data_IF_953348270290
#
_entry.id   IF_953348270290
#
_cell.length_a   1.000
_cell.length_b   1.000
_cell.length_c   1.000
_cell.angle_alpha   90.00
_cell.angle_beta   90.00
_cell.angle_gamma   90.00
#
_symmetry.space_group_name_H-M   'P 1'
#
loop_
_entity.id
_entity.type
_entity.pdbx_description
1 polymer ?
#
# COMPACT_ATOMS: atom_id res chain seq x y z
N UNK A 1 27.80 47.59 32.88
CA UNK A 1 27.88 46.11 32.69
C UNK A 1 26.69 45.90 32.57
N UNK A 2 25.75 46.65 32.87
CA UNK A 2 24.27 46.05 33.20
C UNK A 2 23.26 46.22 32.00
N UNK A 3 22.97 45.78 31.12
CA UNK A 3 22.26 45.72 29.73
C UNK A 3 22.69 44.10 29.48
N UNK A 4 23.50 43.03 29.89
CA UNK A 4 23.24 41.69 29.33
C UNK A 4 22.60 40.62 30.45
N UNK A 5 22.32 40.97 31.54
CA UNK A 5 22.14 40.18 32.44
C UNK A 5 20.53 40.09 32.40
N UNK A 6 19.90 41.58 31.87
CA UNK A 6 18.20 41.54 32.30
C UNK A 6 17.68 40.61 30.83
N UNK A 7 18.48 40.78 29.76
CA UNK A 7 18.44 39.67 28.46
C UNK A 7 17.88 38.31 28.59
N UNK A 8 19.35 37.45 29.71
CA UNK A 8 19.45 35.99 29.60
C UNK A 8 18.43 36.00 31.17
N UNK A 9 17.81 37.07 31.71
CA UNK A 9 16.67 36.18 33.24
C UNK A 9 15.49 36.12 32.08
N UNK A 10 15.04 37.25 31.47
CA UNK A 10 14.22 37.46 30.66
C UNK A 10 13.88 36.28 29.90
N UNK A 11 15.21 35.30 29.17
CA UNK A 11 14.96 34.12 28.04
C UNK A 11 14.91 33.09 29.62
N UNK A 12 15.32 33.24 30.47
CA UNK A 12 15.15 31.77 31.39
C UNK A 12 13.30 31.73 32.11
N UNK A 13 13.04 33.13 32.46
CA UNK A 13 11.48 33.51 32.70
C UNK A 13 10.53 32.68 31.43
N UNK A 14 11.49 33.20 30.12
CA UNK A 14 10.33 32.71 28.87
C UNK A 14 10.23 31.19 28.72
N UNK A 15 11.50 30.78 29.46
CA UNK A 15 11.69 29.07 29.22
C UNK A 15 11.12 28.33 30.15
N UNK A 16 10.42 29.13 31.05
CA UNK A 16 10.14 28.72 32.36
C UNK A 16 8.34 28.80 32.20
N UNK A 17 8.09 29.49 31.14
CA UNK A 17 6.87 29.25 30.96
C UNK A 17 6.57 28.35 30.00
N UNK A 18 7.62 27.83 29.09
CA UNK A 18 7.86 27.16 28.41
C UNK A 18 7.91 25.49 29.09
N UNK A 19 7.71 25.22 30.33
CA UNK A 19 7.60 24.30 31.53
C UNK A 19 6.48 24.20 30.94
N UNK A 20 6.04 22.63 30.39
CA UNK A 20 4.76 22.35 30.09
C UNK A 20 4.13 21.70 31.32
N UNK A 21 2.95 22.32 31.86
CA UNK A 21 2.09 22.01 32.71
C UNK A 21 1.75 20.17 32.10
N UNK A 22 3.00 19.73 33.28
CA UNK A 22 3.20 17.91 33.43
C UNK A 22 1.69 17.26 34.15
N UNK A 23 0.56 17.72 32.92
CA UNK A 23 -0.15 16.33 32.82
C UNK A 23 0.35 15.21 33.11
N UNK A 24 0.07 14.24 34.20
CA UNK A 24 0.77 12.54 33.99
C UNK A 24 0.10 11.69 32.96
N UNK A 25 0.72 11.83 32.06
CA UNK A 25 0.38 11.40 30.72
C UNK A 25 1.98 11.44 30.04
N UNK A 26 2.58 10.18 30.27
CA UNK A 26 3.82 10.25 29.03
C UNK A 26 3.70 10.73 27.65
N UNK A 27 4.29 11.50 27.11
CA UNK A 27 4.40 11.29 25.69
C UNK A 27 4.33 10.61 24.62
N UNK A 28 3.10 9.74 23.59
CA UNK A 28 3.36 8.81 23.30
C UNK A 28 3.99 9.09 21.83
N UNK A 29 4.84 7.78 21.37
CA UNK A 29 5.21 7.60 20.24
C UNK A 29 4.06 6.24 19.33
N UNK A 30 3.42 7.12 18.19
CA UNK A 30 2.35 6.50 17.44
C UNK A 30 3.57 6.03 16.66
N UNK A 31 3.23 4.60 16.08
CA UNK A 31 3.98 3.86 15.03
C UNK A 31 2.68 3.05 14.08
N UNK A 32 2.76 3.56 13.14
CA UNK A 32 1.70 2.92 12.43
C UNK A 32 2.21 1.89 11.27
N UNK A 33 2.23 0.36 10.66
CA UNK A 33 2.52 0.25 9.96
C UNK A 33 1.62 -0.37 9.32
N UNK A 34 1.97 -0.15 7.52
CA UNK A 34 0.96 -0.53 6.32
C UNK A 34 1.51 -1.98 6.36
N UNK A 35 1.21 -3.21 6.58
CA UNK A 35 1.17 -4.63 6.30
C UNK A 35 0.80 -4.89 4.73
N UNK A 36 1.22 -4.17 3.47
CA UNK A 36 0.56 -4.17 2.30
C UNK A 36 1.26 -6.06 1.72
N UNK A 37 0.18 -6.92 0.61
CA UNK A 37 0.56 -7.83 0.24
C UNK A 37 1.58 -7.36 -0.52
N UNK A 38 2.37 -6.26 -1.25
CA UNK A 38 3.75 -6.20 -2.28
C UNK A 38 4.18 -5.74 -1.83
N UNK A 39 4.04 -4.03 -0.88
CA UNK A 39 4.84 -3.29 -0.33
C UNK A 39 4.54 -2.81 0.82
N UNK A 40 5.30 -2.52 2.15
CA UNK A 40 4.99 -2.43 3.47
C UNK A 40 5.99 -0.98 3.61
N UNK A 41 4.72 -0.06 4.45
CA UNK A 41 5.46 1.20 4.77
C UNK A 41 5.35 1.84 6.30
N UNK A 42 5.95 2.07 7.15
CA UNK A 42 5.71 2.74 8.62
C UNK A 42 5.49 4.08 7.89
N UNK A 43 4.85 4.29 9.08
CA UNK A 43 4.54 5.94 9.53
C UNK A 43 4.79 5.54 11.18
N UNK A 44 5.30 7.17 11.66
CA UNK A 44 5.19 7.67 12.61
C UNK A 44 4.62 9.25 12.97
N UNK A 45 4.12 9.35 14.13
CA UNK A 45 3.85 11.18 14.67
C UNK A 45 4.08 10.40 16.11
N UNK A 46 4.41 11.95 16.74
CA UNK A 46 4.01 12.13 18.39
C UNK A 46 3.11 12.39 18.91
N UNK A 47 2.49 12.41 19.50
CA UNK A 47 1.13 12.91 20.56
C UNK A 47 1.18 13.83 20.85
N UNK A 48 2.10 14.89 21.03
CA UNK A 48 2.48 16.08 21.42
C UNK A 48 2.43 17.32 20.06
N UNK A 49 2.30 16.56 18.63
CA UNK A 49 2.28 17.34 17.70
C UNK A 49 1.58 16.44 16.58
N UNK A 50 0.30 16.11 16.77
CA UNK A 50 -0.41 14.67 16.18
C UNK A 50 -0.35 15.02 14.67
N UNK A 51 -0.50 16.76 14.03
CA UNK A 51 -0.79 16.93 12.79
C UNK A 51 0.76 16.54 11.86
N UNK A 52 1.87 16.33 12.60
CA UNK A 52 3.00 16.14 11.95
C UNK A 52 3.04 14.85 11.77
N UNK A 53 3.21 13.86 10.71
CA UNK A 53 3.10 12.69 10.41
C UNK A 53 4.49 12.94 9.51
N UNK A 54 5.31 11.50 10.11
CA UNK A 54 7.00 11.12 9.12
C UNK A 54 6.57 9.95 8.68
N UNK A 55 7.40 9.72 7.44
CA UNK A 55 6.99 8.31 6.80
C UNK A 55 8.79 8.19 7.19
N UNK A 56 8.80 6.49 7.02
CA UNK A 56 10.12 5.90 6.98
C UNK A 56 10.42 5.77 5.23
N UNK A 57 11.46 6.38 4.61
CA UNK A 57 11.87 6.57 3.06
C UNK A 57 13.19 5.90 2.44
N UNK A 58 13.98 6.03 4.08
CA UNK A 58 15.15 4.74 3.59
C UNK A 58 14.87 3.75 4.51
N UNK A 59 15.72 2.93 3.25
CA UNK A 59 15.21 1.58 3.15
C UNK A 59 16.65 0.40 2.95
N UNK A 60 17.01 -0.34 3.38
CA UNK A 60 18.08 -1.50 4.02
C UNK A 60 18.26 -1.81 1.93
N UNK A 61 19.25 -1.76 1.72
CA UNK A 61 19.48 -2.43 -0.23
C UNK A 61 18.74 -0.98 -0.79
N UNK A 62 18.08 -0.09 -0.45
CA UNK A 62 17.45 0.90 -1.38
C UNK A 62 18.55 1.82 -2.22
N UNK A 63 18.44 1.51 -3.80
CA UNK A 63 19.26 2.96 -3.85
C UNK A 63 18.79 4.46 -4.02
N UNK A 64 17.28 4.43 -3.49
CA UNK A 64 16.88 5.85 -3.11
C UNK A 64 16.11 5.78 -2.02
N UNK A 65 15.70 6.74 -1.96
CA UNK A 65 13.96 6.71 -1.10
C UNK A 65 13.04 6.50 -1.74
N UNK A 66 12.44 5.86 -0.82
CA UNK A 66 10.95 5.46 -1.11
C UNK A 66 10.04 5.21 -0.05
N UNK A 67 8.65 5.70 -0.21
CA UNK A 67 7.42 5.59 1.20
C UNK A 67 7.43 4.48 1.22
N UNK A 68 7.26 3.05 1.06
CA UNK A 68 7.29 1.82 1.06
C UNK A 68 8.31 0.99 0.51
N UNK A 69 8.59 -0.13 1.27
CA UNK A 69 9.45 -1.32 0.87
C UNK A 69 9.00 -3.06 0.30
N UNK A 70 9.64 -3.54 -0.80
CA UNK A 70 8.72 -4.81 -0.83
C UNK A 70 8.66 -5.69 0.42
N UNK A 71 6.89 -5.85 0.55
CA UNK A 71 6.72 -7.01 1.24
C UNK A 71 7.07 -8.63 0.85
N UNK A 72 8.27 -8.39 0.70
CA UNK A 72 9.26 -10.10 0.36
C UNK A 72 10.78 -10.38 1.43
N UNK A 73 10.88 -11.43 1.55
CA UNK A 73 12.03 -12.08 2.09
C UNK A 73 12.42 -13.35 1.52
N UNK A 74 13.62 -13.38 1.86
CA UNK A 74 14.34 -14.23 1.38
C UNK A 74 15.41 -15.22 2.90
N UNK A 75 15.26 -16.23 3.25
CA UNK A 75 15.65 -16.76 4.27
C UNK A 75 17.56 -17.33 3.70
N UNK A 76 18.38 -17.51 4.11
CA UNK A 76 19.69 -17.87 3.98
C UNK A 76 19.63 -19.33 4.02
N UNK A 77 20.77 -19.95 2.71
CA UNK A 77 20.44 -21.90 2.51
C UNK A 77 20.43 -22.17 4.14
N UNK A 78 20.07 -22.98 4.34
CA UNK A 78 19.23 -23.66 5.75
C UNK A 78 19.24 -23.55 6.55
N UNK A 79 19.24 -21.85 6.86
CA UNK A 79 18.79 -21.26 7.67
C UNK A 79 17.17 -20.92 8.04
N UNK A 80 16.71 -20.44 9.07
CA UNK A 80 15.10 -20.02 9.53
C UNK A 80 15.23 -19.27 10.25
N UNK A 81 16.42 -18.02 10.64
CA UNK A 81 16.67 -16.87 11.02
C UNK A 81 17.52 -16.27 10.76
N UNK A 82 18.43 -16.09 9.91
CA UNK A 82 18.83 -15.57 9.48
C UNK A 82 18.04 -15.23 7.71
N UNK A 83 17.61 -14.03 7.40
CA UNK A 83 16.62 -13.58 6.33
C UNK A 83 17.48 -12.08 5.91
N UNK A 84 16.94 -12.00 4.45
CA UNK A 84 16.84 -10.66 3.71
C UNK A 84 15.36 -10.30 3.43
N UNK A 85 15.25 -9.06 3.43
CA UNK A 85 13.99 -8.32 3.06
C UNK A 85 13.91 -7.32 2.21
N UNK A 86 12.96 -6.95 1.93
CA UNK A 86 12.59 -5.75 0.90
C UNK A 86 13.47 -5.74 -0.10
N UNK A 87 14.52 -4.28 -0.10
CA UNK A 87 14.67 -3.90 -1.05
C UNK A 87 16.91 -4.87 -1.24
N UNK A 88 17.06 -5.32 -0.42
CA UNK A 88 18.07 -5.71 -0.04
C UNK A 88 18.15 -7.29 -0.70
N UNK A 89 16.84 -7.68 -1.28
CA UNK A 89 16.34 -9.07 -1.77
C UNK A 89 16.80 -8.41 -3.50
N UNK A 90 17.04 -7.50 -4.37
CA UNK A 90 17.52 -7.14 -5.65
C UNK A 90 18.47 -7.60 -5.82
N UNK A 91 19.70 -8.03 -5.06
CA UNK A 91 21.16 -8.17 -5.05
C UNK A 91 21.34 -9.97 -4.78
N UNK A 92 20.12 -11.11 -4.92
CA UNK A 92 20.43 -11.85 -4.52
C UNK A 92 19.44 -12.73 -5.38
N UNK A 93 20.08 -13.97 -5.65
CA UNK A 93 19.70 -15.36 -6.62
C UNK A 93 18.87 -16.13 -5.97
N UNK A 94 17.42 -16.78 -6.12
CA UNK A 94 16.51 -17.80 -5.81
C UNK A 94 15.61 -17.09 -5.27
N UNK A 95 14.60 -18.08 -4.92
CA UNK A 95 12.82 -18.07 -4.89
C UNK A 95 13.05 -16.91 -3.68
N UNK A 96 12.10 -15.66 -4.02
CA UNK A 96 11.55 -15.17 -2.64
C UNK A 96 10.05 -15.59 -2.48
N UNK A 97 10.10 -14.80 -1.16
CA UNK A 97 8.85 -15.67 -0.36
C UNK A 97 8.15 -14.05 -0.59
N UNK A 98 7.05 -14.37 -0.74
CA UNK A 98 6.34 -13.06 -1.89
C UNK A 98 4.59 -13.19 -1.27
N UNK A 99 4.04 -12.00 -1.22
CA UNK A 99 2.48 -12.13 -1.43
C UNK A 99 2.33 -13.30 0.48
N UNK A 100 2.44 -12.62 1.35
CA UNK A 100 2.62 -14.05 2.33
C UNK A 100 1.49 -12.99 3.06
N UNK A 101 1.10 -11.90 3.21
CA UNK A 101 0.03 -11.25 3.54
C UNK A 101 -1.34 -12.18 2.98
N UNK A 102 -1.38 -12.84 2.00
CA UNK A 102 -2.54 -13.68 1.24
C UNK A 102 -2.78 -15.16 1.99
N UNK A 103 -1.31 -15.53 2.27
CA UNK A 103 -1.39 -16.71 3.06
C UNK A 103 -1.96 -16.43 4.73
N UNK A 104 -2.23 -15.76 5.00
CA UNK A 104 -2.99 -15.46 6.36
C UNK A 104 -4.36 -15.26 6.05
N UNK A 105 -4.44 -15.30 4.99
CA UNK A 105 -6.73 -15.35 4.92
C UNK A 105 -7.42 -16.54 4.12
N UNK A 106 -7.08 -17.97 4.12
CA UNK A 106 -6.87 -19.00 2.80
C UNK A 106 -8.43 -19.25 2.54
N UNK A 107 -8.86 -18.60 3.56
CA UNK A 107 -10.62 -18.97 3.30
C UNK A 107 -11.47 -17.89 2.52
N UNK A 108 -10.57 -16.72 1.93
CA UNK A 108 -11.31 -15.89 1.03
C UNK A 108 -11.85 -16.45 0.33
N UNK A 109 -13.18 -15.57 -0.27
CA UNK A 109 -13.73 -15.99 -1.80
C UNK A 109 -12.44 -15.96 -3.31
N UNK A 110 -13.36 -17.34 -3.56
CA UNK A 110 -12.09 -16.73 -5.38
C UNK A 110 -12.51 -16.55 -6.70
N UNK A 111 -12.17 -16.24 -7.12
CA UNK A 111 -12.41 -16.12 -8.88
C UNK A 111 -12.28 -17.29 -9.25
N UNK A 112 -13.42 -18.14 -10.26
CA UNK A 112 -13.21 -19.35 -10.21
C UNK A 112 -12.19 -19.32 -11.79
N UNK A 113 -11.57 -18.45 -12.43
CA UNK A 113 -10.89 -18.41 -12.77
C UNK A 113 -9.19 -19.03 -12.81
N UNK A 114 -9.04 -18.60 -11.13
CA UNK A 114 -7.78 -18.51 -10.91
C UNK A 114 -7.12 -19.86 -10.40
N UNK A 115 -6.31 -20.76 -10.67
CA UNK A 115 -5.90 -22.13 -10.47
C UNK A 115 -4.87 -21.19 -9.24
N UNK A 116 -5.28 -21.58 -8.11
CA UNK A 116 -3.66 -21.74 -7.11
C UNK A 116 -3.88 -22.74 -6.10
N UNK A 117 -3.10 -23.19 -5.41
CA UNK A 117 -2.60 -24.07 -4.59
C UNK A 117 -1.96 -23.21 -3.42
N UNK A 118 -3.07 -23.29 -2.26
CA UNK A 118 -2.43 -22.33 -1.25
C UNK A 118 -1.75 -23.21 -0.27
N UNK A 119 -2.18 -24.61 0.25
CA UNK A 119 -1.20 -25.89 0.64
C UNK A 119 -0.09 -25.81 0.11
N UNK A 120 0.06 -25.70 -1.68
CA UNK A 120 1.40 -25.59 -1.66
C UNK A 120 2.56 -24.74 -1.51
N UNK A 121 2.07 -23.23 -1.58
CA UNK A 121 2.21 -22.35 -1.35
C UNK A 121 2.37 -21.71 0.00
N UNK A 122 1.80 -22.49 0.88
CA UNK A 122 1.87 -22.60 2.39
C UNK A 122 3.38 -24.24 2.70
N UNK A 123 3.22 -25.14 1.58
CA UNK A 123 4.38 -26.00 1.77
C UNK A 123 5.73 -25.82 1.63
N UNK A 124 5.77 -24.58 0.88
CA UNK A 124 7.22 -23.72 0.63
C UNK A 124 7.71 -22.88 1.51
N UNK A 125 6.94 -22.73 2.35
CA UNK A 125 7.83 -21.84 3.72
C UNK A 125 8.65 -22.80 4.68
N UNK A 126 9.57 -22.09 4.84
CA UNK A 126 10.52 -23.09 5.79
C UNK A 126 9.99 -22.87 7.29
N UNK A 127 8.75 -22.31 7.79
CA UNK A 127 8.55 -22.37 9.05
C UNK A 127 6.77 -21.91 8.86
N UNK A 128 5.72 -22.32 9.89
CA UNK A 128 4.66 -21.22 9.95
C UNK A 128 4.26 -19.98 9.34
N UNK A 129 2.96 -20.02 8.28
CA UNK A 129 2.84 -18.64 8.08
C UNK A 129 2.70 -17.32 8.90
N UNK A 130 2.84 -17.23 10.00
CA UNK A 130 2.40 -16.21 10.86
C UNK A 130 3.93 -15.87 11.56
N UNK A 131 4.52 -17.07 11.79
CA UNK A 131 6.21 -16.77 12.07
C UNK A 131 7.30 -16.31 11.10
N UNK A 132 6.59 -16.20 9.61
CA UNK A 132 6.90 -16.00 8.15
C UNK A 132 6.74 -14.40 8.64
N UNK A 133 5.38 -14.55 8.56
CA UNK A 133 4.92 -12.90 8.77
C UNK A 133 5.80 -12.25 9.93
N UNK A 134 5.74 -12.63 10.83
CA UNK A 134 6.37 -11.83 12.15
C UNK A 134 7.89 -11.47 11.85
N UNK A 135 8.86 -12.65 11.34
CA UNK A 135 10.22 -12.39 10.94
C UNK A 135 10.13 -11.38 9.91
N UNK A 136 9.40 -10.73 9.07
CA UNK A 136 9.10 -9.49 7.97
C UNK A 136 8.92 -8.23 9.04
N UNK A 137 7.56 -8.52 9.91
CA UNK A 137 7.13 -7.40 10.85
C UNK A 137 8.22 -7.13 11.83
N UNK A 138 9.00 -8.35 12.02
CA UNK A 138 10.15 -7.62 13.17
C UNK A 138 11.12 -7.01 12.30
N UNK A 139 11.74 -7.50 11.15
CA UNK A 139 12.91 -6.51 10.29
C UNK A 139 12.22 -5.31 10.13
N UNK A 140 11.04 -4.90 9.75
CA UNK A 140 10.82 -3.93 8.82
C UNK A 140 10.64 -2.87 10.31
N UNK A 141 10.30 -3.39 11.17
CA UNK A 141 10.21 -2.60 12.75
C UNK A 141 11.32 -2.31 13.43
N UNK A 142 12.48 -3.12 13.08
CA UNK A 142 13.61 -2.89 13.75
C UNK A 142 14.16 -1.89 13.20
N UNK A 143 14.19 -1.68 11.76
CA UNK A 143 14.87 -0.90 10.92
C UNK A 143 14.45 0.57 11.40
N UNK A 144 12.85 0.89 11.19
CA UNK A 144 12.33 1.88 11.25
C UNK A 144 12.22 2.63 12.94
N UNK A 145 12.68 1.81 13.54
CA UNK A 145 12.94 2.18 15.51
C UNK A 145 14.18 2.49 14.95
N UNK A 146 15.36 2.28 14.11
CA UNK A 146 16.91 2.70 14.69
C UNK A 146 16.49 4.16 13.42
N UNK A 147 15.64 4.18 12.45
CA UNK A 147 15.77 5.63 11.85
C UNK A 147 14.44 6.73 12.09
N UNK A 148 13.59 5.96 13.39
CA UNK A 148 13.33 6.96 14.20
C UNK A 148 14.53 7.42 15.26
N UNK A 149 14.75 6.94 15.90
CA UNK A 149 15.80 7.06 16.75
C UNK A 149 17.16 8.41 16.31
N UNK A 150 17.08 7.86 15.03
CA UNK A 150 18.69 8.57 14.12
C UNK A 150 17.72 10.39 13.84
N UNK A 151 16.62 10.52 14.04
CA UNK A 151 16.10 11.77 13.55
C UNK A 151 15.72 12.55 15.15
N UNK A 152 16.29 11.96 16.33
CA UNK A 152 16.59 12.46 17.64
C UNK A 152 18.04 13.24 17.79
N UNK A 153 18.11 14.32 18.76
CA UNK A 153 19.99 14.56 19.03
C UNK A 153 20.19 13.29 19.99
N UNK A 154 19.26 13.41 21.11
CA UNK A 154 19.63 12.11 22.03
C UNK A 154 18.03 10.77 21.73
N UNK A 155 18.51 10.09 21.36
CA UNK A 155 17.99 8.33 21.25
C UNK A 155 17.27 8.01 22.28
N UNK A 156 18.16 7.96 23.42
CA UNK A 156 17.19 7.58 24.44
C UNK A 156 16.18 8.30 24.63
N UNK A 157 16.07 9.43 24.22
CA UNK A 157 14.52 10.40 24.72
C UNK A 157 13.30 9.34 23.96
N UNK A 158 13.48 8.73 23.35
CA UNK A 158 12.54 7.70 22.92
C UNK A 158 12.31 6.51 23.69
N UNK A 159 12.91 5.88 25.16
CA UNK A 159 13.04 5.44 25.94
C UNK A 159 11.83 5.81 26.81
N UNK A 160 11.46 6.66 26.88
CA UNK A 160 10.46 7.81 27.95
C UNK A 160 9.16 7.88 27.11
N UNK A 161 9.08 7.45 25.84
CA UNK A 161 7.95 7.84 24.89
C UNK A 161 7.43 6.19 25.35
N UNK A 162 6.17 6.16 25.52
CA UNK A 162 5.13 4.96 25.23
C UNK A 162 5.01 4.85 24.36
N UNK A 163 5.11 3.81 23.37
CA UNK A 163 4.59 3.09 22.13
C UNK A 163 3.29 2.73 21.89
N UNK A 164 3.04 3.16 20.75
CA UNK A 164 1.66 2.60 20.40
C UNK A 164 1.61 1.81 18.74
N UNK A 165 1.28 1.28 18.67
CA UNK A 165 1.45 0.44 17.13
C UNK A 165 -0.14 0.60 16.56
N UNK A 166 0.34 0.38 15.09
CA UNK A 166 -1.27 0.81 14.57
C UNK A 166 -0.98 -0.09 13.53
N UNK A 167 -1.86 -0.95 13.18
CA UNK A 167 -1.76 -1.83 11.99
C UNK A 167 -3.13 -1.75 10.95
N UNK A 168 -2.65 -1.61 9.43
CA UNK A 168 -3.54 -1.58 8.84
C UNK A 168 -4.06 -3.12 8.62
N UNK A 169 -5.29 -3.30 8.11
CA UNK A 169 -6.02 -4.60 7.56
C UNK A 169 -6.89 -4.31 6.32
N UNK A 170 -6.92 -5.38 5.49
CA UNK A 170 -8.05 -5.51 4.79
C UNK A 170 -9.74 -5.53 5.38
N UNK A 171 -10.24 -4.56 4.52
CA UNK A 171 -11.95 -4.33 5.20
C UNK A 171 -12.08 -5.85 5.45
N UNK A 172 -12.37 -6.84 4.37
CA UNK A 172 -12.94 -8.14 4.00
C UNK A 172 -11.95 -9.22 4.96
N UNK A 173 -11.08 -8.77 5.56
CA UNK A 173 -10.37 -10.39 6.38
C UNK A 173 -11.23 -10.30 7.62
N UNK A 174 -11.31 -12.22 7.37
CA UNK A 174 -11.80 -12.64 8.44
C UNK A 174 -11.75 -12.58 9.61
N UNK A 175 -12.02 -12.62 10.73
CA UNK A 175 -11.74 -12.76 11.80
C UNK A 175 -10.72 -13.34 12.06
N UNK A 176 -10.26 -14.76 12.01
CA UNK A 176 -8.85 -15.65 12.08
C UNK A 176 -8.01 -14.88 11.19
N UNK A 177 -8.00 -14.52 10.17
CA UNK A 177 -6.89 -13.55 9.69
C UNK A 177 -6.66 -12.39 10.17
N UNK A 178 -7.63 -11.74 11.20
CA UNK A 178 -7.44 -10.52 11.82
C UNK A 178 -6.73 -11.06 13.00
N UNK A 179 -7.07 -12.06 13.92
CA UNK A 179 -5.99 -12.83 14.78
C UNK A 179 -5.17 -13.42 14.25
N UNK A 180 -4.65 -13.64 12.95
CA UNK A 180 -3.08 -14.33 12.50
C UNK A 180 -1.94 -13.31 12.34
N UNK A 181 -2.65 -12.04 12.11
CA UNK A 181 -1.85 -11.11 11.96
C UNK A 181 -1.71 -10.06 13.14
N UNK A 182 -2.35 -10.15 14.17
CA UNK A 182 -2.37 -9.52 15.25
C UNK A 182 -1.07 -10.59 15.83
N UNK A 183 -1.19 -11.53 16.24
CA UNK A 183 -0.11 -12.87 16.61
C UNK A 183 1.06 -12.51 15.67
N UNK A 184 1.52 -12.63 14.25
CA UNK A 184 2.62 -12.33 13.94
C UNK A 184 2.88 -11.17 14.48
N UNK A 185 2.73 -10.00 14.62
CA UNK A 185 2.63 -8.37 14.86
C UNK A 185 3.68 -8.75 16.57
N UNK A 186 2.19 -9.33 17.55
CA UNK A 186 3.02 -9.47 18.88
C UNK A 186 4.65 -10.15 18.64
N UNK A 187 4.25 -11.79 18.13
CA UNK A 187 5.03 -12.01 17.48
C UNK A 187 6.90 -11.40 17.60
N UNK A 188 6.91 -10.58 17.10
CA UNK A 188 7.32 -9.44 15.86
C UNK A 188 7.75 -8.03 17.16
N UNK A 189 7.32 -8.54 17.94
CA UNK A 189 7.29 -7.59 19.55
C UNK A 189 6.72 -5.78 19.29
N UNK A 190 5.92 -6.10 18.49
CA UNK A 190 4.69 -5.10 17.91
C UNK A 190 3.42 -5.49 18.59
N UNK A 191 3.44 -5.14 20.37
CA UNK A 191 2.30 -5.06 21.10
C UNK A 191 2.04 -4.03 21.94
N UNK A 192 1.04 -3.79 22.13
CA UNK A 192 -0.19 -4.09 22.13
C UNK A 192 -0.42 -3.41 20.50
N UNK A 193 -1.45 -3.86 19.53
CA UNK A 193 -1.44 -3.40 18.25
C UNK A 193 -3.34 -2.69 17.97
N UNK A 194 -3.08 -1.69 18.00
CA UNK A 194 -4.81 -0.93 17.35
C UNK A 194 -5.02 -1.77 15.86
N UNK A 195 -6.18 -1.77 15.49
CA UNK A 195 -6.23 -2.47 13.18
C UNK A 195 -7.29 -1.32 13.24
N UNK A 196 -6.91 -1.13 11.93
CA UNK A 196 -7.53 -0.19 11.26
C UNK A 196 -7.70 -0.51 9.92
N UNK A 197 -8.69 -0.66 9.24
CA UNK A 197 -8.91 -1.34 8.21
C UNK A 197 -7.73 -0.21 7.16
N UNK A 198 -7.92 -0.68 5.73
CA UNK A 198 -6.54 -0.26 4.64
C UNK A 198 -7.65 0.99 4.10
N UNK A 199 -8.91 0.68 3.49
CA UNK A 199 -9.76 1.91 2.84
C UNK A 199 -10.05 2.88 3.56
N UNK A 200 -9.95 2.79 5.55
CA UNK A 200 -10.81 3.49 6.54
C UNK A 200 -9.47 4.60 6.44
N UNK A 201 -8.35 3.84 7.16
CA UNK A 201 -7.06 4.43 6.93
C UNK A 201 -6.81 5.24 5.89
N UNK A 202 -6.94 4.79 4.22
CA UNK A 202 -6.97 5.63 3.16
C UNK A 202 -8.48 7.07 3.41
N UNK A 203 -9.33 6.81 3.97
CA UNK A 203 -10.19 7.67 3.94
C UNK A 203 -9.96 8.82 4.66
N UNK A 204 -9.16 8.55 5.97
CA UNK A 204 -9.22 9.74 6.95
C UNK A 204 -7.98 10.26 6.38
N UNK A 205 -6.93 10.00 5.46
CA UNK A 205 -5.72 10.36 5.08
C UNK A 205 -6.20 11.52 4.17
N UNK A 206 -6.79 10.80 2.92
CA UNK A 206 -7.45 11.61 2.09
C UNK A 206 -8.32 12.72 2.25
N UNK A 207 -9.43 12.55 3.11
CA UNK A 207 -10.20 13.25 3.36
C UNK A 207 -9.80 14.37 4.59
N UNK A 208 -9.27 14.03 4.95
CA UNK A 208 -7.88 15.40 5.94
C UNK A 208 -7.53 16.43 4.86
N UNK A 209 -6.72 16.13 3.47
CA UNK A 209 -6.53 16.75 2.64
C UNK A 209 -7.77 17.64 1.75
N UNK A 210 -8.89 16.98 1.45
CA UNK A 210 -10.04 17.04 1.04
C UNK A 210 -11.03 18.22 1.45
N UNK A 211 -11.40 17.89 2.86
CA UNK A 211 -12.14 18.43 3.44
C UNK A 211 -12.36 19.77 2.98
N UNK A 212 -10.83 21.07 2.72
CA UNK A 212 -11.43 22.27 2.58
C UNK A 212 -11.07 22.66 0.92
N UNK A 213 -11.35 21.01 0.13
CA UNK A 213 -11.69 21.12 -1.39
C UNK A 213 -13.45 20.80 -1.91
N UNK A 214 -14.04 20.73 -0.70
CA UNK A 214 -15.60 21.18 -1.13
C UNK A 214 -16.49 19.40 -0.80
N UNK A 215 -15.57 19.16 0.15
CA UNK A 215 -16.88 18.13 0.87
C UNK A 215 -17.56 18.78 1.78
N UNK A 216 -18.68 17.80 1.82
CA UNK A 216 -20.06 18.56 3.05
C UNK A 216 -20.49 17.02 3.78
N UNK A 217 -21.24 17.59 5.04
CA UNK A 217 -21.69 16.52 5.70
C UNK A 217 -22.94 16.09 4.64
N UNK A 218 -23.21 14.80 5.00
CA UNK A 218 -23.94 14.17 3.78
C UNK A 218 -23.65 13.81 2.32
N UNK A 219 -22.55 14.20 1.86
CA UNK A 219 -21.86 13.98 0.55
C UNK A 219 -21.34 12.36 1.03
N UNK A 220 -21.44 11.69 -0.19
CA UNK A 220 -21.01 10.10 -0.10
C UNK A 220 -19.64 10.13 -1.16
N UNK A 221 -19.06 9.30 -0.50
CA UNK A 221 -17.65 8.81 -1.90
C UNK A 221 -17.53 7.87 -1.75
N UNK A 222 -17.00 7.21 -2.58
CA UNK A 222 -16.27 6.17 -2.63
C UNK A 222 -14.63 6.05 -2.37
N UNK A 223 -14.04 4.79 -1.75
CA UNK A 223 -13.05 4.72 -1.60
C UNK A 223 -12.42 3.53 -2.37
N UNK A 224 -11.23 3.23 -3.35
CA UNK A 224 -11.23 2.72 -4.08
C UNK A 224 -9.44 2.29 -3.50
N UNK A 225 -9.31 1.57 -2.93
CA UNK A 225 -7.59 1.62 -2.59
C UNK A 225 -7.04 0.11 -3.48
N UNK A 226 -6.50 0.63 -5.34
CA UNK A 226 -6.48 0.05 -5.70
C UNK A 226 -4.66 -0.50 -5.54
N UNK A 227 -4.28 -1.50 -4.49
CA UNK A 227 -3.09 -2.31 -4.73
C UNK A 227 -2.54 -2.48 -5.11
N UNK A 228 -1.65 -3.91 -5.24
CA UNK A 228 -0.23 -4.88 -5.78
C UNK A 228 -1.22 -6.05 -6.00
N UNK A 229 -1.89 -6.21 -4.63
CA UNK A 229 -2.79 -7.64 -4.95
C UNK A 229 -3.99 -7.46 -4.00
N UNK A 230 -4.39 -6.43 -3.60
CA UNK A 230 -5.84 -6.26 -3.53
C UNK A 230 -6.15 -4.86 -3.86
N UNK A 231 -7.64 -4.98 -3.96
CA UNK A 231 -8.54 -3.76 -4.31
C UNK A 231 -9.63 -3.91 -3.86
N UNK A 232 -9.64 -3.14 -2.68
CA UNK A 232 -10.64 -2.93 -1.53
C UNK A 232 -11.52 -1.55 -1.63
N UNK A 233 -12.60 -1.93 -2.09
CA UNK A 233 -13.48 -0.79 -2.05
C UNK A 233 -14.66 -0.60 -0.93
N UNK A 234 -15.07 0.75 -0.47
CA UNK A 234 -15.88 0.69 0.57
C UNK A 234 -16.66 2.45 -0.19
N UNK A 235 -17.82 2.38 0.18
CA UNK A 235 -18.88 4.12 0.27
C UNK A 235 -18.79 4.48 1.93
N UNK A 236 -18.44 5.77 1.83
CA UNK A 236 -18.64 6.39 3.16
C UNK A 236 -19.83 7.40 2.96
N UNK A 237 -20.58 7.79 3.98
CA UNK A 237 -21.11 9.03 4.21
C UNK A 237 -20.51 9.78 4.99
N UNK A 238 -20.40 11.41 4.53
CA UNK A 238 -19.78 11.83 5.49
C UNK A 238 -20.30 13.08 6.85
N UNK A 239 -20.41 12.32 7.90
CA UNK A 239 -21.13 12.54 9.13
C UNK A 239 -20.75 14.08 9.53
N UNK A 240 -19.60 14.05 9.56
CA UNK A 240 -18.70 15.53 10.29
C UNK A 240 -17.55 15.68 9.96
N UNK A 241 -17.06 17.04 9.73
CA UNK A 241 -16.08 17.44 8.79
C UNK A 241 -15.25 18.02 10.21
N UNK A 242 -15.24 18.08 11.86
CA UNK A 242 -14.85 18.31 12.61
C UNK A 242 -16.00 18.35 13.79
N UNK A 243 -15.33 16.72 14.96
CA UNK A 243 -14.18 16.46 14.43
C UNK A 243 -14.22 15.49 12.88
N UNK A 244 -13.34 14.68 12.33
CA UNK A 244 -13.78 14.23 11.00
C UNK A 244 -14.24 12.59 11.45
N UNK A 245 -15.95 12.24 10.39
CA UNK A 245 -16.36 11.09 11.07
C UNK A 245 -17.47 10.95 10.08
N UNK A 246 -17.15 9.75 9.48
CA UNK A 246 -17.77 8.54 8.65
C UNK A 246 -18.66 7.74 9.08
N UNK A 247 -19.22 7.46 8.09
CA UNK A 247 -20.56 5.77 8.17
C UNK A 247 -20.34 5.43 7.24
N UNK A 248 -19.95 4.10 6.69
CA UNK A 248 -19.96 3.35 5.84
C UNK A 248 -21.45 3.04 5.64
N UNK A 249 -21.92 3.62 4.21
CA UNK A 249 -23.27 3.02 3.82
C UNK A 249 -23.57 1.89 2.86
N UNK A 250 -22.20 1.29 2.53
CA UNK A 250 -22.49 0.10 1.77
C UNK A 250 -21.84 -1.25 2.13
N UNK A 251 -21.92 -1.99 1.75
CA UNK A 251 -20.78 -3.32 1.86
C UNK A 251 -19.44 -3.62 1.13
N UNK A 252 -18.60 -3.68 2.25
CA UNK A 252 -17.25 -3.62 1.46
C UNK A 252 -17.30 -4.50 0.07
N UNK A 253 -16.53 -4.21 -0.69
CA UNK A 253 -16.08 -5.38 -1.82
C UNK A 253 -14.55 -5.46 -1.94
N UNK A 254 -14.60 -6.87 -2.47
CA UNK A 254 -12.96 -6.66 -2.62
C UNK A 254 -12.42 -7.29 -3.98
N UNK A 255 -11.66 -7.36 -4.56
CA UNK A 255 -10.97 -7.80 -5.46
C UNK A 255 -9.55 -8.75 -5.00
N UNK A 256 -9.35 -9.85 -4.73
CA UNK A 256 -8.12 -10.76 -3.97
C UNK A 256 -7.73 -11.25 -4.85
N UNK A 257 -5.83 -11.27 -4.78
CA UNK A 257 -4.63 -12.03 -4.90
C UNK A 257 -5.11 -13.32 -4.58
N UNK A 258 -4.70 -14.60 -4.86
CA UNK A 258 -4.60 -15.38 -4.65
C UNK A 258 -2.96 -16.01 -4.51
N UNK A 259 -2.33 -16.44 -3.55
CA UNK A 259 -0.77 -17.15 -3.49
C UNK A 259 -0.57 -17.91 -5.06
N UNK A 260 -0.05 -17.43 -5.98
CA UNK A 260 0.48 -17.54 -7.45
C UNK A 260 -0.66 -17.53 -8.32
N UNK A 261 -1.43 -16.48 -7.57
CA UNK A 261 -2.52 -15.78 -8.73
C UNK A 261 -2.86 -14.52 -8.53
N UNK A 262 -1.98 -13.26 -8.58
CA UNK A 262 -2.63 -11.84 -8.01
C UNK A 262 -3.63 -11.15 -8.32
N UNK A 263 -4.31 -10.03 -7.75
CA UNK A 263 -5.42 -9.71 -8.31
C UNK A 263 -4.86 -7.78 -7.71
N UNK A 264 -5.03 -6.83 -8.78
CA UNK A 264 -4.56 -5.59 -8.93
C UNK A 264 -3.35 -5.20 -9.22
N UNK A 265 -2.44 -4.42 -9.32
CA UNK A 265 -1.19 -4.00 -10.35
C UNK A 265 -0.38 -5.33 -10.56
N UNK A 266 -0.20 -6.49 -9.44
CA UNK A 266 0.71 -7.24 -9.71
C UNK A 266 0.52 -8.21 -10.99
N UNK A 267 -0.71 -8.41 -11.22
CA UNK A 267 -1.45 -9.15 -12.19
C UNK A 267 -1.09 -8.42 -13.61
N UNK A 268 -0.61 -7.09 -13.53
CA UNK A 268 -0.32 -6.51 -14.79
C UNK A 268 1.44 -7.10 -15.23
N UNK A 269 1.80 -7.10 -14.04
CA UNK A 269 3.58 -7.81 -13.38
C UNK A 269 3.16 -9.03 -14.37
N UNK A 270 2.43 -9.77 -13.79
CA UNK A 270 2.75 -11.82 -14.22
C UNK A 270 2.03 -11.59 -15.43
N UNK A 271 0.95 -10.66 -16.14
CA UNK A 271 0.68 -10.92 -17.71
C UNK A 271 1.73 -10.42 -18.61
N UNK A 272 2.33 -9.83 -18.54
CA UNK A 272 3.08 -9.23 -19.25
C UNK A 272 4.39 -10.24 -18.81
N UNK A 273 4.73 -10.87 -18.06
CA UNK A 273 5.80 -11.64 -17.54
C UNK A 273 5.76 -12.83 -18.55
N UNK A 274 4.62 -13.55 -18.42
CA UNK A 274 3.81 -14.59 -19.27
C UNK A 274 4.52 -14.29 -20.59
N UNK A 275 4.16 -13.13 -21.12
CA UNK A 275 4.45 -12.39 -22.65
C UNK A 275 6.10 -12.54 -23.28
N UNK A 276 6.80 -12.01 -21.80
CA UNK A 276 8.08 -11.86 -21.79
C UNK A 276 9.09 -13.43 -22.09
N UNK A 277 8.20 -14.05 -21.16
CA UNK A 277 8.87 -15.32 -20.79
C UNK A 277 8.71 -16.01 -22.39
N UNK A 278 7.95 -16.16 -22.52
CA UNK A 278 7.97 -17.09 -23.75
C UNK A 278 8.37 -15.93 -25.14
N UNK A 279 8.86 -14.81 -25.25
CA UNK A 279 9.78 -14.55 -25.99
C UNK A 279 11.32 -14.28 -26.05
N UNK A 280 11.81 -14.35 -24.52
CA UNK A 280 13.21 -14.61 -24.21
C UNK A 280 13.50 -15.60 -23.43
N UNK A 281 12.88 -16.76 -22.64
CA UNK A 281 13.35 -17.81 -22.58
C UNK A 281 13.39 -16.96 -21.35
N UNK A 282 13.81 -18.46 -19.97
CA UNK A 282 13.52 -18.89 -18.64
C UNK A 282 14.39 -17.91 -17.99
N UNK A 283 15.68 -17.63 -18.48
CA UNK A 283 16.70 -17.36 -17.75
C UNK A 283 17.07 -15.66 -17.19
N UNK A 284 16.57 -14.71 -18.24
CA UNK A 284 16.76 -13.64 -18.54
C UNK A 284 16.62 -12.24 -18.52
N UNK A 285 15.29 -12.52 -17.85
CA UNK A 285 14.17 -11.29 -17.92
C UNK A 285 13.50 -10.39 -16.26
N UNK A 286 14.66 -11.27 -15.27
CA UNK A 286 14.07 -10.32 -14.08
C UNK A 286 14.52 -9.10 -14.35
N UNK A 287 16.22 -8.39 -14.97
CA UNK A 287 15.92 -7.03 -14.77
C UNK A 287 15.04 -6.21 -15.84
N UNK A 288 14.19 -7.06 -16.69
CA UNK A 288 13.24 -6.12 -17.91
C UNK A 288 12.02 -6.60 -16.93
N UNK A 289 11.79 -7.14 -15.75
CA UNK A 289 10.52 -7.15 -14.60
C UNK A 289 10.42 -6.24 -13.95
N UNK A 290 11.65 -5.59 -13.29
CA UNK A 290 12.19 -4.88 -12.55
C UNK A 290 11.95 -3.51 -13.05
N UNK A 291 12.93 -3.13 -14.24
CA UNK A 291 12.94 -2.10 -15.12
C UNK A 291 10.91 -1.74 -15.80
N UNK A 292 10.17 -2.86 -16.27
CA UNK A 292 9.10 -2.70 -16.69
C UNK A 292 8.14 -2.03 -15.32
N UNK A 293 8.17 -2.94 -14.15
CA UNK A 293 7.51 -2.60 -13.02
C UNK A 293 7.66 -1.36 -12.36
N UNK A 294 9.12 -0.26 -12.36
CA UNK A 294 9.32 0.77 -12.19
C UNK A 294 9.06 1.86 -12.77
N UNK A 295 9.26 1.42 -14.20
CA UNK A 295 9.55 2.90 -14.80
C UNK A 295 8.06 2.86 -16.33
N UNK A 296 8.17 1.51 -16.64
CA UNK A 296 7.30 1.52 -17.52
C UNK A 296 5.94 1.49 -17.41
N UNK A 297 5.35 0.52 -16.63
CA UNK A 297 4.07 0.02 -15.93
C UNK A 297 3.54 2.01 -15.77
N UNK A 298 4.14 2.03 -14.13
CA UNK A 298 3.72 3.58 -14.21
C UNK A 298 3.19 4.52 -15.08
N UNK A 299 3.95 4.74 -16.27
CA UNK A 299 4.02 5.80 -17.30
C UNK A 299 2.98 5.60 -18.40
N UNK A 300 2.20 4.41 -18.35
CA UNK A 300 1.21 3.61 -18.97
C UNK A 300 -0.62 5.04 -19.17
N UNK A 301 -1.00 4.97 -19.73
CA UNK A 301 -2.03 6.40 -19.97
C UNK A 301 -2.68 5.83 -21.38
N UNK A 302 -2.32 4.46 -22.59
CA UNK A 302 -3.70 4.08 -23.34
C UNK A 302 -2.96 3.56 -24.24
N UNK A 303 -3.36 3.10 -25.03
CA UNK A 303 -3.21 2.11 -25.88
C UNK A 303 -1.89 2.97 -27.73
N UNK A 304 -2.70 4.35 -27.38
CA UNK A 304 -1.82 5.67 -28.15
C UNK A 304 -0.75 5.98 -27.26
N UNK A 305 -0.38 5.05 -26.41
CA UNK A 305 1.05 5.31 -25.88
C UNK A 305 2.38 5.43 -26.80
N UNK A 306 3.48 6.19 -26.98
CA UNK A 306 4.44 5.90 -27.78
C UNK A 306 5.04 4.37 -27.31
N UNK A 307 5.69 3.63 -28.24
CA UNK A 307 6.64 2.95 -28.00
C UNK A 307 7.51 2.62 -26.86
N UNK A 308 7.60 1.61 -26.44
CA UNK A 308 8.52 1.67 -25.09
C UNK A 308 9.61 0.44 -25.17
N UNK A 309 10.30 0.41 -24.65
CA UNK A 309 11.65 -0.71 -24.84
C UNK A 309 11.86 -1.64 -23.82
N UNK A 310 12.20 -2.67 -23.63
CA UNK A 310 12.39 -3.79 -22.48
C UNK A 310 13.90 -4.17 -23.07
N UNK A 311 14.62 -3.85 -22.60
CA UNK A 311 16.25 -4.31 -22.84
C UNK A 311 16.65 -5.48 -22.31
N UNK A 312 17.24 -6.45 -22.84
CA UNK A 312 17.95 -7.45 -22.14
C UNK A 312 20.12 -7.90 -22.84
N UNK A 313 20.36 -7.50 -22.14
CA UNK A 313 21.85 -7.26 -22.12
C UNK A 313 22.35 -8.59 -21.95
N UNK A 314 23.25 -8.54 -23.18
CA UNK A 314 24.01 -9.83 -23.32
C UNK A 314 23.05 -11.14 -23.29
N UNK A 315 21.62 -10.83 -23.63
CA UNK A 315 21.03 -12.01 -23.74
C UNK A 315 21.21 -13.00 -24.94
N UNK A 316 21.90 -12.24 -25.98
CA UNK A 316 22.07 -13.29 -27.36
C UNK A 316 20.58 -13.99 -28.38
N UNK A 317 19.93 -13.36 -28.14
CA UNK A 317 18.28 -13.60 -28.33
C UNK A 317 18.51 -13.37 -29.86
N UNK A 318 17.37 -14.17 -30.43
CA UNK A 318 17.41 -14.86 -31.68
C UNK A 318 16.40 -13.16 -32.19
N UNK A 319 16.82 -12.43 -33.69
CA UNK A 319 15.62 -11.56 -33.78
C UNK A 319 14.44 -12.05 -33.97
N UNK A 320 13.04 -11.83 -33.85
CA UNK A 320 11.94 -12.14 -34.01
C UNK A 320 10.91 -10.75 -34.20
N UNK A 321 11.02 -10.10 -35.20
CA UNK A 321 10.63 -8.61 -35.89
C UNK A 321 9.10 -8.45 -35.96
N UNK A 322 8.57 -9.74 -35.60
CA UNK A 322 7.06 -9.92 -35.87
C UNK A 322 6.65 -9.57 -34.46
N UNK A 323 6.86 -10.45 -33.99
CA UNK A 323 7.13 -10.32 -31.68
C UNK A 323 7.35 -8.95 -31.46
N UNK A 324 8.20 -8.12 -32.09
CA UNK A 324 9.24 -7.02 -31.52
C UNK A 324 9.99 -7.12 -30.92
N UNK A 325 10.83 -8.30 -30.75
CA UNK A 325 11.87 -8.60 -30.70
C UNK A 325 13.17 -8.58 -31.49
N UNK A 326 14.36 -7.40 -31.12
CA UNK A 326 15.30 -6.94 -32.05
C UNK A 326 16.23 -6.31 -31.51
N UNK A 327 17.49 -6.72 -31.46
CA UNK A 327 19.08 -6.99 -31.00
C UNK A 327 18.60 -6.72 -29.46
N UNK A 328 18.18 -7.89 -28.99
CA UNK A 328 18.15 -8.17 -27.62
C UNK A 328 17.06 -6.83 -27.17
N UNK A 329 16.47 -6.42 -27.62
CA UNK A 329 15.49 -5.58 -27.28
C UNK A 329 13.80 -5.85 -27.52
N UNK A 330 12.90 -5.92 -26.40
CA UNK A 330 11.53 -6.43 -27.50
C UNK A 330 10.99 -4.73 -26.77
N UNK A 331 10.04 -4.37 -28.23
CA UNK A 331 9.06 -3.02 -27.84
C UNK A 331 7.88 -3.52 -27.56
N UNK A 332 7.59 -2.55 -26.34
CA UNK A 332 6.29 -2.58 -26.00
C UNK A 332 5.62 -1.04 -26.32
N UNK A 333 4.64 -1.25 -27.44
CA UNK A 333 3.48 -1.01 -28.09
C UNK A 333 2.60 -0.49 -27.13
N UNK A 334 1.92 0.57 -26.75
CA UNK A 334 0.59 1.03 -25.95
C UNK A 334 -0.68 -0.44 -26.67
N UNK A 335 -0.81 -0.91 -27.56
CA UNK A 335 -1.62 -1.95 -27.96
C UNK A 335 -1.04 -3.22 -27.17
N UNK A 336 0.41 -3.17 -27.05
CA UNK A 336 1.08 -4.51 -26.09
C UNK A 336 0.69 -4.28 -25.05
N UNK A 337 1.08 -3.16 -24.13
CA UNK A 337 0.50 -3.02 -23.11
C UNK A 337 -0.61 -2.75 -22.75
N UNK A 338 -2.12 -2.62 -23.55
CA UNK A 338 -3.26 -2.16 -23.33
C UNK A 338 -3.75 -4.17 -22.62
N UNK A 339 -3.21 -4.83 -23.25
CA UNK A 339 -3.91 -6.52 -23.51
C UNK A 339 -3.59 -6.90 -21.49
N UNK A 340 -2.00 -6.67 -20.82
CA UNK A 340 -2.30 -6.92 -19.55
C UNK A 340 -2.96 -5.96 -18.57
N UNK A 341 -3.34 -5.02 -19.10
CA UNK A 341 -3.80 -3.90 -18.03
C UNK A 341 -5.08 -3.75 -18.12
N UNK A 342 -5.81 -4.27 -19.70
CA UNK A 342 -7.22 -3.83 -19.88
C UNK A 342 -8.57 -5.09 -19.26
N UNK A 343 -7.57 -6.37 -18.92
CA UNK A 343 -8.97 -7.55 -17.78
C UNK A 343 -9.04 -6.35 -16.31
N UNK A 344 -7.39 -5.94 -16.22
CA UNK A 344 -8.13 -5.77 -14.76
C UNK A 344 -8.64 -4.11 -14.67
N UNK A 345 -8.57 -3.29 -15.05
CA UNK A 345 -8.95 -2.04 -15.57
C UNK A 345 -10.22 -2.08 -15.20
N UNK A 346 -11.11 -2.87 -16.09
CA UNK A 346 -12.17 -3.00 -15.94
C UNK A 346 -13.07 -3.91 -14.80
N UNK A 347 -12.19 -5.15 -14.52
CA UNK A 347 -12.83 -5.54 -13.16
C UNK A 347 -13.32 -4.34 -12.36
N UNK A 348 -11.87 -3.73 -12.03
CA UNK A 348 -11.83 -2.52 -11.34
C UNK A 348 -13.30 -1.67 -11.26
N UNK A 349 -13.04 -1.23 -12.23
CA UNK A 349 -14.63 -0.14 -12.80
C UNK A 349 -15.96 -0.95 -12.87
N UNK A 350 -15.93 -1.68 -12.78
CA UNK A 350 -16.82 -2.82 -12.47
C UNK A 350 -17.53 -2.85 -11.04
N UNK A 351 -16.11 -3.13 -10.49
CA UNK A 351 -16.83 -3.25 -8.65
C UNK A 351 -17.19 -1.26 -8.34
N UNK A 352 -16.21 -0.71 -9.00
CA UNK A 352 -16.31 0.43 -8.35
C UNK A 352 -17.70 1.05 -8.79
N UNK A 353 -18.38 0.81 -10.23
CA UNK A 353 -19.68 1.20 -10.72
C UNK A 353 -20.71 0.18 -9.85
N UNK A 354 -20.56 -0.88 -9.30
CA UNK A 354 -21.30 -1.65 -8.22
C UNK A 354 -21.45 -1.05 -7.11
N UNK A 355 -20.47 0.07 -6.09
CA UNK A 355 -20.63 0.61 -4.83
C UNK A 355 -20.78 1.62 -5.63
N UNK A 356 -21.08 2.65 -6.72
CA UNK A 356 -21.96 3.65 -7.03
C UNK A 356 -23.02 3.44 -6.99
N UNK A 357 -23.95 2.25 -7.92
CA UNK A 357 -25.16 2.12 -8.13
C UNK A 357 -25.44 1.87 -6.68
N UNK A 358 -24.88 0.77 -5.71
CA UNK A 358 -25.28 0.22 -4.03
C UNK A 358 -25.80 1.64 -3.67
N UNK A 359 -24.86 2.60 -3.47
CA UNK A 359 -25.02 4.24 -2.90
C UNK A 359 -26.38 4.97 -2.86
N UNK A 360 -26.64 4.77 -4.32
CA UNK A 360 -27.86 5.28 -4.91
C UNK A 360 -28.80 4.40 -4.52
N UNK A 361 -28.96 3.25 -4.64
CA UNK A 361 -30.28 2.29 -4.07
C UNK A 361 -30.27 2.66 -2.32
N UNK A 362 -28.86 2.72 -1.65
CA UNK A 362 -29.22 2.76 -0.08
C UNK A 362 -29.87 4.16 0.22
N UNK A 363 -29.14 5.05 -0.80
CA UNK A 363 -29.69 6.66 -0.44
C UNK A 363 -31.46 6.97 -0.61
N UNK A 364 -31.94 6.21 -1.95
CA UNK A 364 -33.29 6.37 -2.02
C UNK A 364 -34.07 5.38 -0.99
N UNK A 365 -33.29 4.60 -0.81
CA UNK A 365 -34.19 3.92 0.77
C UNK A 365 -34.37 4.53 1.93
N UNK A 366 -33.28 5.54 1.66
CA UNK A 366 -33.46 5.93 3.40
C UNK A 366 -34.60 6.81 3.81
N UNK A 367 -34.71 7.12 4.61
CA UNK A 367 -36.01 7.71 5.25
C UNK A 367 -35.72 9.10 6.47
N UNK A 368 -35.35 10.87 5.73
CA UNK A 368 -36.02 10.80 4.49
C UNK A 368 -35.64 9.96 2.91
N UNK A 369 -35.72 9.91 1.85
CA UNK A 369 -34.41 9.51 0.63
C UNK A 369 -33.79 10.77 0.38
N UNK A 370 -32.51 10.80 0.17
CA UNK A 370 -31.45 11.16 -0.49
C UNK A 370 -31.56 11.20 -1.98
N UNK A 371 -31.63 11.84 -2.80
CA UNK A 371 -31.27 11.57 -4.08
C UNK A 371 -29.94 11.93 -4.67
N UNK A 372 -28.97 11.96 -3.71
CA UNK A 372 -27.73 12.56 -4.06
C UNK A 372 -26.84 11.42 -4.01
N UNK A 373 -26.53 11.05 -5.36
CA UNK A 373 -25.21 10.05 -5.83
C UNK A 373 -24.13 10.64 -4.95
N UNK A 374 -23.26 9.52 -5.58
CA UNK A 374 -21.87 9.90 -4.96
C UNK A 374 -21.08 10.64 -5.66
N UNK A 375 -20.47 11.81 -4.51
CA UNK A 375 -19.81 13.35 -4.95
C UNK A 375 -18.23 12.92 -5.72
N UNK A 376 -17.46 12.03 -4.96
CA UNK A 376 -16.19 11.14 -5.75
C UNK A 376 -15.82 10.26 -5.38
N UNK A 377 -14.79 10.06 -6.30
CA UNK A 377 -14.32 8.48 -6.08
C UNK A 377 -13.34 8.94 -5.70
N UNK A 378 -12.44 8.16 -4.33
CA UNK A 378 -10.91 8.28 -4.13
C UNK A 378 -10.38 7.17 -4.22
N UNK A 379 -9.45 7.18 -5.65
CA UNK A 379 -8.76 6.37 -5.65
C UNK A 379 -7.22 6.14 -5.34
N UNK A 380 -6.86 5.10 -4.42
CA UNK A 380 -5.71 4.87 -3.25
C UNK A 380 -4.77 4.07 -4.09
N UNK A 381 -3.52 4.13 -3.68
CA UNK A 381 -2.68 2.62 -3.47
C UNK A 381 -1.98 2.43 -4.72
N UNK A 382 -1.35 1.64 -5.18
CA UNK A 382 0.13 1.34 -5.90
C UNK A 382 -0.73 1.31 -7.14
N UNK A 383 -1.79 0.35 -7.52
CA UNK A 383 -2.43 0.71 -8.83
C UNK A 383 -3.57 2.19 -8.89
N UNK A 384 -3.99 2.68 -7.73
CA UNK A 384 -4.67 3.38 -7.83
C UNK A 384 -4.15 5.14 -8.18
N UNK A 385 -2.82 4.52 -8.07
CA UNK A 385 -1.86 5.92 -9.32
C UNK A 385 -1.94 5.71 -10.50
N UNK A 386 -2.35 4.88 -11.00
CA UNK A 386 -2.62 4.37 -12.32
C UNK A 386 -3.58 5.56 -13.46
N UNK A 387 -3.00 6.58 -14.37
CA UNK A 387 -3.79 7.20 -15.20
C UNK A 387 -4.96 6.58 -16.14
N UNK A 388 -4.07 5.59 -16.07
CA UNK A 388 -5.11 4.80 -16.77
C UNK A 388 -6.36 4.05 -16.74
N UNK A 389 -6.31 3.35 -15.05
CA UNK A 389 -7.19 3.37 -14.11
C UNK A 389 -8.42 4.57 -14.11
N UNK A 390 -7.91 5.61 -13.64
CA UNK A 390 -8.21 6.72 -13.39
C UNK A 390 -9.30 7.05 -14.51
N UNK A 391 -8.52 7.06 -15.81
CA UNK A 391 -9.28 7.59 -16.58
C UNK A 391 -10.23 6.69 -17.46
N UNK A 392 -10.11 5.39 -17.17
CA UNK A 392 -11.53 4.43 -17.26
C UNK A 392 -12.10 4.89 -16.32
N UNK A 393 -12.09 4.62 -14.93
CA UNK A 393 -13.21 4.76 -13.85
C UNK A 393 -13.87 6.47 -14.35
N UNK A 394 -13.35 7.23 -14.76
CA UNK A 394 -13.96 8.44 -14.94
C UNK A 394 -14.57 8.68 -16.04
N UNK A 395 -14.11 7.74 -17.03
CA UNK A 395 -15.29 7.49 -18.36
C UNK A 395 -16.26 6.56 -17.90
N UNK A 396 -16.72 6.11 -16.78
CA UNK A 396 -17.72 5.19 -16.76
C UNK A 396 -18.65 5.75 -15.88
N UNK A 397 -18.37 6.58 -14.95
CA UNK A 397 -18.52 7.45 -13.66
C UNK A 397 -18.98 8.97 -14.11
N UNK A 398 -20.08 9.29 -15.21
CA UNK A 398 -20.35 10.95 -15.94
C UNK A 398 -20.93 11.45 -14.58
N UNK A 399 -19.95 12.59 -14.16
CA UNK A 399 -20.34 13.40 -13.05
C UNK A 399 -20.08 13.28 -11.94
N UNK A 400 -19.32 12.18 -11.71
CA UNK A 400 -18.57 11.89 -10.54
C UNK A 400 -17.09 12.30 -10.80
N UNK A 401 -16.45 13.28 -9.73
CA UNK A 401 -15.31 13.10 -9.82
C UNK A 401 -14.69 12.45 -9.12
N UNK A 402 -13.15 12.07 -10.11
CA UNK A 402 -12.36 10.65 -9.50
C UNK A 402 -10.98 11.61 -8.87
N UNK A 403 -10.23 11.28 -8.23
CA UNK A 403 -9.88 11.54 -7.25
C UNK A 403 -8.34 10.91 -7.04
N UNK A 404 -7.31 11.41 -7.46
CA UNK A 404 -5.99 10.32 -6.83
C UNK A 404 -4.86 10.81 -5.95
N UNK A 405 -5.44 11.26 -4.50
CA UNK A 405 -4.19 11.76 -3.49
C UNK A 405 -3.39 11.22 -3.87
N UNK A 406 -2.28 12.44 -3.25
CA UNK A 406 -0.96 11.93 -3.39
C UNK A 406 -0.56 11.46 -2.61
N UNK A 407 0.50 10.55 -2.67
CA UNK A 407 1.22 9.54 -1.13
C UNK A 407 -0.24 8.95 -0.73
N UNK A 408 -1.26 8.67 -0.76
CA UNK A 408 -2.54 7.82 -0.54
C UNK A 408 -2.08 6.20 -1.01
#
# INVERSE_FOLDING_TARGET
>A
MDSASSTFDNLLDDLSDLALSYKDTRDSLIIALDFGTTYSGIAYALTTDPEKVFTIDSWPGGDRNAPKTPTALQYGSGSVTNLKWGYELDRLEGEKIQHIKLLLDPEQPRPYFIPTNIEAEMAKLPKPVVDVASDYMRAIFEHAIKEIEGHFLVPELLHNFDKQYVLTVPALWSDKAKDMTSRAAEKAGISPVDMITEPEAAALFTLKDVKNKGLKVNDAVVICDAGGGTVDLISYEILSLAPFELRAITKASVMVAFPGAVAGSSMIDRNLEEEIRKAVGMKRYQNALKEFAIAIKPGFRGKDDRDKYLSFPMAKLEDNPANGLVKNSMTLSGATMFRPFEPIAREVDRLVGEQVSAVKIERLQASPPNPNGVKAIFLVGGFGSSDYLAKAIQNSNPGVTVIQPKEA
#
